data_IF_799541694163
#
_entry.id   IF_799541694163
#
_cell.length_a   1.000
_cell.length_b   1.000
_cell.length_c   1.000
_cell.angle_alpha   90.00
_cell.angle_beta   90.00
_cell.angle_gamma   90.00
#
_symmetry.space_group_name_H-M   'P 1'
#
loop_
_entity.id
_entity.type
_entity.pdbx_description
1 polymer ?
#
# COMPACT_ATOMS: atom_id res chain seq x y z
N UNK A 1 13.66 -4.30 -31.42
CA UNK A 1 13.86 -5.11 -30.13
C UNK A 1 14.58 -4.05 -29.52
N UNK A 2 13.83 -3.27 -28.45
CA UNK A 2 13.70 -2.26 -27.82
C UNK A 2 13.75 -2.52 -26.38
N UNK A 3 12.27 -3.25 -26.30
CA UNK A 3 11.48 -3.00 -24.72
C UNK A 3 12.30 -4.49 -23.40
N UNK A 4 13.09 -5.17 -23.99
CA UNK A 4 13.63 -6.31 -23.25
C UNK A 4 14.58 -5.93 -22.32
N UNK A 5 15.29 -4.73 -22.43
CA UNK A 5 16.63 -4.49 -22.12
C UNK A 5 15.78 -3.77 -20.57
N UNK A 6 14.67 -3.40 -20.59
CA UNK A 6 14.25 -2.05 -18.82
C UNK A 6 13.51 -3.48 -18.44
N UNK A 7 13.72 -4.91 -18.72
CA UNK A 7 12.30 -5.33 -17.66
C UNK A 7 13.82 -6.39 -16.96
N UNK A 8 15.03 -6.05 -17.56
CA UNK A 8 16.36 -6.56 -16.47
C UNK A 8 16.79 -6.20 -15.84
N UNK A 9 16.38 -4.82 -16.24
CA UNK A 9 17.56 -3.71 -15.43
C UNK A 9 16.71 -3.91 -13.82
N UNK A 10 15.29 -3.91 -13.70
CA UNK A 10 14.47 -4.04 -12.57
C UNK A 10 14.74 -5.01 -11.67
N UNK A 11 15.16 -6.33 -11.74
CA UNK A 11 15.41 -7.35 -11.21
C UNK A 11 17.33 -7.20 -10.91
N UNK A 12 17.78 -6.57 -11.57
CA UNK A 12 19.13 -6.09 -11.52
C UNK A 12 19.80 -5.38 -10.51
N UNK A 13 18.47 -4.47 -10.52
CA UNK A 13 18.51 -3.40 -9.14
C UNK A 13 17.92 -3.68 -7.77
N UNK A 14 16.74 -4.61 -8.10
CA UNK A 14 16.54 -5.17 -6.71
C UNK A 14 17.92 -6.44 -6.22
N UNK A 15 18.65 -6.63 -6.47
CA UNK A 15 19.97 -7.51 -6.68
C UNK A 15 20.83 -7.01 -5.95
N UNK A 16 21.53 -5.89 -6.32
CA UNK A 16 22.22 -4.60 -5.68
C UNK A 16 21.60 -3.73 -4.43
N UNK A 17 20.86 -4.33 -3.76
CA UNK A 17 19.79 -3.83 -2.52
C UNK A 17 20.05 -5.39 -1.44
N UNK A 18 21.09 -5.89 -1.82
CA UNK A 18 21.10 -7.09 -0.75
C UNK A 18 22.11 -6.36 0.29
N UNK A 19 21.78 -6.04 1.80
CA UNK A 19 22.81 -5.33 2.90
C UNK A 19 23.88 -6.05 2.90
N UNK A 20 25.49 -5.82 2.98
CA UNK A 20 26.35 -6.41 3.43
C UNK A 20 26.83 -5.95 4.61
N UNK A 21 25.77 -6.78 6.10
CA UNK A 21 25.86 -6.55 7.14
C UNK A 21 27.03 -6.30 8.12
N UNK A 22 27.99 -5.88 7.76
CA UNK A 22 29.03 -5.09 8.97
C UNK A 22 28.49 -4.14 9.94
N UNK A 23 28.26 -4.17 10.80
CA UNK A 23 28.83 -3.36 11.85
C UNK A 23 28.22 -4.35 13.57
N UNK A 24 29.11 -4.22 14.42
CA UNK A 24 29.16 -4.45 15.41
C UNK A 24 29.26 -3.55 16.62
N UNK A 25 28.51 -3.59 17.55
CA UNK A 25 28.40 -2.46 18.35
C UNK A 25 27.27 -2.56 19.53
N UNK A 26 27.47 -3.32 20.37
CA UNK A 26 26.55 -3.24 22.75
C UNK A 26 26.68 -1.83 22.83
N UNK A 27 25.46 -1.81 23.09
CA UNK A 27 25.06 -1.14 24.44
C UNK A 27 23.81 -1.42 24.84
N UNK A 28 23.04 -2.06 25.89
CA UNK A 28 21.77 -2.23 26.49
C UNK A 28 21.64 -0.60 27.15
N UNK A 29 20.24 -0.54 27.17
CA UNK A 29 19.27 0.02 27.96
C UNK A 29 17.66 0.51 26.97
N UNK A 30 17.33 -0.21 26.22
CA UNK A 30 16.36 0.08 25.60
C UNK A 30 14.91 -0.31 26.57
N UNK A 31 14.34 1.20 27.19
CA UNK A 31 13.00 0.65 27.64
C UNK A 31 12.09 1.15 26.67
N UNK A 32 12.15 -0.30 25.55
CA UNK A 32 11.13 -0.25 25.15
C UNK A 32 9.70 0.48 24.94
N UNK A 33 9.30 1.87 24.14
CA UNK A 33 8.34 2.22 24.05
C UNK A 33 7.35 1.55 23.63
N UNK A 34 6.18 1.04 24.40
CA UNK A 34 5.25 0.05 24.34
C UNK A 34 3.89 0.83 24.71
N UNK A 35 2.88 0.44 23.58
CA UNK A 35 1.69 1.03 24.07
C UNK A 35 0.64 -0.66 23.90
N UNK A 36 -0.44 -0.52 24.87
CA UNK A 36 -1.34 -1.24 24.83
C UNK A 36 -0.42 -2.94 24.72
N UNK A 37 0.54 -3.14 25.47
CA UNK A 37 1.34 -4.54 25.43
C UNK A 37 2.13 -4.66 23.83
N UNK A 38 2.07 -3.77 22.87
CA UNK A 38 2.74 -3.91 21.82
C UNK A 38 4.46 -3.21 21.77
N UNK A 39 5.25 -3.53 21.04
CA UNK A 39 6.27 -2.70 20.65
C UNK A 39 5.93 -2.15 19.52
N UNK A 40 6.97 -0.65 19.17
CA UNK A 40 6.77 0.31 18.46
C UNK A 40 7.18 -0.44 17.23
N UNK A 41 8.04 -1.18 17.06
CA UNK A 41 8.68 -1.94 15.98
C UNK A 41 7.72 -3.14 15.11
N UNK A 42 7.16 -3.66 16.18
CA UNK A 42 6.09 -4.47 15.77
C UNK A 42 4.52 -3.82 15.40
N UNK A 43 4.24 -2.66 15.63
CA UNK A 43 3.00 -1.63 14.97
C UNK A 43 4.13 -1.34 13.72
N UNK A 44 5.30 -0.97 13.53
CA UNK A 44 5.63 -0.66 12.28
C UNK A 44 5.47 -1.92 11.14
N UNK A 45 5.36 -3.18 11.45
CA UNK A 45 5.88 -4.01 10.82
C UNK A 45 4.01 -4.52 10.25
N UNK A 46 3.50 -4.24 11.36
CA UNK A 46 1.96 -4.31 11.07
C UNK A 46 1.22 -3.44 9.69
N UNK A 47 1.59 -1.97 10.17
CA UNK A 47 1.85 -1.08 9.31
C UNK A 47 2.71 -1.57 7.69
N UNK A 48 3.35 -1.98 7.70
CA UNK A 48 4.04 -2.27 6.32
C UNK A 48 3.39 -3.24 5.72
N UNK A 49 3.30 -4.74 6.39
CA UNK A 49 2.11 -5.18 6.11
C UNK A 49 0.44 -4.69 5.38
N UNK A 50 -0.12 -4.38 6.11
CA UNK A 50 -1.19 -3.35 5.49
C UNK A 50 -1.11 -2.95 4.69
N UNK A 51 0.18 -1.98 4.26
CA UNK A 51 0.32 -1.16 3.27
C UNK A 51 0.56 -1.99 2.00
N UNK A 52 1.21 -3.41 2.34
CA UNK A 52 1.79 -4.06 1.06
C UNK A 52 0.47 -4.48 0.29
N UNK A 53 -0.59 -5.14 1.43
CA UNK A 53 -1.69 -5.46 1.27
C UNK A 53 -2.82 -4.79 0.72
N UNK A 54 -2.43 -3.68 0.97
CA UNK A 54 -2.97 -2.53 0.25
C UNK A 54 -2.82 -2.17 -1.30
N UNK A 55 -1.52 -2.17 -1.65
CA UNK A 55 -0.95 -1.59 -3.09
C UNK A 55 -0.83 -3.01 -3.56
N UNK A 56 -1.41 -4.39 -3.22
CA UNK A 56 -2.35 -5.55 -4.05
C UNK A 56 -2.95 -5.16 -4.89
N UNK A 57 -3.64 -4.13 -5.14
CA UNK A 57 -5.07 -3.73 -5.85
C UNK A 57 -4.20 -3.24 -7.49
N UNK A 58 -2.66 -3.02 -7.44
CA UNK A 58 -1.99 -2.70 -8.74
C UNK A 58 -1.83 -3.56 -9.46
N UNK A 59 -1.53 -4.87 -9.31
CA UNK A 59 -1.62 -6.52 -9.48
C UNK A 59 -3.43 -7.21 -9.92
N UNK A 60 -3.92 -6.57 -8.95
CA UNK A 60 -5.74 -6.97 -8.96
C UNK A 60 -6.32 -6.24 -9.75
N UNK A 61 -6.21 -5.09 -10.03
CA UNK A 61 -6.67 -4.12 -11.23
C UNK A 61 -6.39 -4.65 -13.00
N UNK A 62 -5.35 -5.68 -13.13
CA UNK A 62 -5.16 -5.67 -14.51
C UNK A 62 -5.32 -7.57 -14.59
N UNK A 63 -5.34 -8.23 -13.37
CA UNK A 63 -6.29 -9.12 -13.69
C UNK A 63 -7.49 -9.42 -13.55
N UNK A 64 -8.41 -8.55 -12.37
CA UNK A 64 -9.64 -8.37 -13.00
C UNK A 64 -10.04 -7.97 -14.37
N UNK A 65 -9.36 -7.07 -15.44
CA UNK A 65 -9.42 -6.92 -16.42
C UNK A 65 -9.26 -8.29 -17.25
N UNK A 66 -8.52 -8.90 -17.11
CA UNK A 66 -8.01 -10.06 -18.07
C UNK A 66 -9.27 -11.17 -17.40
N UNK A 67 -9.66 -11.84 -16.19
CA UNK A 67 -10.42 -12.47 -15.81
C UNK A 67 -11.45 -11.90 -16.67
N UNK A 68 -12.00 -10.63 -16.29
CA UNK A 68 -13.20 -10.70 -17.11
C UNK A 68 -13.52 -10.85 -18.71
N UNK A 69 -12.54 -10.80 -19.35
CA UNK A 69 -12.10 -11.08 -20.91
C UNK A 69 -12.04 -12.24 -21.31
N UNK A 70 -10.57 -12.77 -20.87
CA UNK A 70 -10.64 -14.26 -20.80
C UNK A 70 -11.30 -15.21 -19.92
N UNK A 71 -11.38 -14.87 -18.80
CA UNK A 71 -11.97 -16.04 -17.56
C UNK A 71 -12.80 -16.93 -18.16
N UNK A 72 -14.10 -16.77 -18.65
CA UNK A 72 -15.36 -17.50 -19.16
C UNK A 72 -14.47 -18.89 -19.80
N UNK A 73 -13.63 -17.98 -20.96
CA UNK A 73 -13.40 -19.39 -21.85
C UNK A 73 -12.02 -20.28 -21.34
N UNK A 74 -11.81 -19.80 -20.24
CA UNK A 74 -10.45 -20.54 -19.66
C UNK A 74 -10.93 -21.30 -18.25
N UNK A 75 -12.07 -21.24 -18.15
CA UNK A 75 -12.39 -21.35 -17.21
C UNK A 75 -14.43 -22.79 -17.09
N UNK A 76 -14.25 -22.79 -18.73
CA UNK A 76 -15.98 -23.30 -18.95
C UNK A 76 -16.71 -22.89 -18.38
N UNK A 77 -16.98 -21.81 -18.23
CA UNK A 77 -18.00 -20.85 -17.41
C UNK A 77 -19.09 -20.19 -18.25
N UNK A 78 -20.09 -20.19 -17.99
CA UNK A 78 -21.34 -19.16 -18.45
C UNK A 78 -20.70 -17.97 -18.02
N UNK A 79 -20.59 -17.41 -19.38
CA UNK A 79 -19.95 -15.88 -19.48
C UNK A 79 -20.60 -14.84 -18.29
N UNK A 80 -21.75 -15.09 -18.59
CA UNK A 80 -22.83 -13.92 -17.66
C UNK A 80 -22.47 -14.27 -16.19
N UNK A 81 -22.80 -15.69 -15.95
CA UNK A 81 -23.04 -16.43 -14.25
C UNK A 81 -21.37 -15.99 -14.07
N UNK A 82 -20.21 -16.39 -14.62
CA UNK A 82 -18.72 -16.04 -14.39
C UNK A 82 -18.29 -14.33 -14.19
N UNK A 83 -18.92 -13.52 -14.74
CA UNK A 83 -18.71 -11.54 -15.45
C UNK A 83 -19.32 -11.50 -13.77
N UNK A 84 -20.86 -11.87 -13.20
CA UNK A 84 -21.41 -11.77 -12.17
C UNK A 84 -20.68 -12.19 -10.99
N UNK A 85 -20.08 -13.59 -10.59
CA UNK A 85 -19.36 -13.80 -9.39
C UNK A 85 -18.19 -12.79 -9.56
N UNK A 86 -17.65 -12.21 -10.62
CA UNK A 86 -16.48 -11.65 -10.31
C UNK A 86 -16.86 -10.73 -10.12
N UNK A 87 -17.89 -9.78 -10.31
CA UNK A 87 -18.24 -8.35 -10.26
C UNK A 87 -18.72 -8.97 -8.52
N UNK A 88 -19.03 -9.67 -7.88
CA UNK A 88 -19.27 -8.72 -6.44
C UNK A 88 -17.62 -9.24 -5.69
N UNK A 89 -17.07 -10.01 -6.01
CA UNK A 89 -15.76 -10.75 -5.74
C UNK A 89 -14.65 -8.84 -5.62
N UNK A 90 -14.81 -8.24 -6.87
CA UNK A 90 -14.36 -6.97 -7.14
C UNK A 90 -14.60 -6.13 -6.24
N UNK A 91 -16.10 -6.08 -5.89
CA UNK A 91 -16.89 -4.97 -5.13
C UNK A 91 -16.50 -4.86 -3.82
N UNK A 92 -16.24 -6.31 -3.23
CA UNK A 92 -15.95 -6.72 -1.83
C UNK A 92 -14.17 -6.17 -1.52
N UNK A 93 -13.72 -6.95 -2.49
CA UNK A 93 -12.05 -6.71 -2.69
C UNK A 93 -12.15 -4.79 -2.36
N UNK A 94 -13.04 -4.19 -3.36
CA UNK A 94 -12.50 -2.59 -3.29
C UNK A 94 -13.13 -1.92 -1.62
N UNK A 95 -13.97 -2.34 -1.63
CA UNK A 95 -14.35 -2.14 -0.07
C UNK A 95 -13.05 -2.51 1.27
N UNK A 96 -12.58 -3.83 0.67
CA UNK A 96 -11.55 -4.43 2.21
C UNK A 96 -10.19 -3.40 1.48
N UNK A 97 -10.09 -3.16 0.33
CA UNK A 97 -8.93 -2.55 0.32
C UNK A 97 -8.89 -1.15 0.51
N UNK A 98 -10.18 -0.33 1.09
CA UNK A 98 -10.69 0.90 1.69
C UNK A 98 -9.68 0.79 2.95
N UNK A 99 -11.04 -0.48 3.70
CA UNK A 99 -10.33 -0.65 4.96
C UNK A 99 -9.48 -0.58 5.55
N UNK A 100 -8.31 -1.68 4.70
CA UNK A 100 -6.85 -2.39 4.94
C UNK A 100 -5.88 -0.64 4.60
N UNK A 101 -6.26 0.18 3.58
CA UNK A 101 -6.04 1.21 3.78
C UNK A 101 -6.20 2.42 4.63
N UNK A 102 -7.35 2.61 5.34
CA UNK A 102 -7.51 3.20 6.33
C UNK A 102 -6.82 2.72 7.77
N UNK A 103 -6.68 1.07 8.12
CA UNK A 103 -6.30 0.49 9.21
C UNK A 103 -4.79 1.14 8.96
N UNK A 104 -3.85 1.09 7.66
CA UNK A 104 -2.59 1.04 7.23
C UNK A 104 -2.46 2.05 8.01
N UNK A 105 -3.05 3.21 7.45
CA UNK A 105 -2.73 4.64 7.80
C UNK A 105 -2.72 4.99 9.16
N UNK A 106 -4.28 4.25 10.34
CA UNK A 106 -4.38 4.26 11.85
C UNK A 106 -2.89 3.81 12.37
N UNK A 107 -2.56 2.66 11.91
CA UNK A 107 -1.29 1.92 12.39
C UNK A 107 -0.36 2.51 12.55
N UNK A 108 0.24 3.15 11.00
CA UNK A 108 1.37 3.97 10.78
C UNK A 108 1.14 5.06 11.63
N UNK A 109 -0.01 6.01 11.95
CA UNK A 109 0.12 7.02 12.36
C UNK A 109 0.01 6.75 13.77
N UNK A 110 -0.02 5.46 14.74
CA UNK A 110 0.23 5.10 16.18
C UNK A 110 1.72 4.41 16.30
N UNK A 111 2.42 4.41 15.10
CA UNK A 111 3.50 3.82 15.35
C UNK A 111 4.44 5.46 15.19
N UNK A 112 4.23 6.10 14.45
CA UNK A 112 4.73 7.31 14.48
C UNK A 112 4.92 8.18 15.73
N UNK A 113 3.58 8.05 16.58
CA UNK A 113 3.60 8.72 17.71
C UNK A 113 4.32 8.17 18.96
N UNK A 114 4.66 6.99 18.77
CA UNK A 114 5.31 5.91 19.74
C UNK A 114 6.78 6.41 19.24
N UNK A 115 7.29 6.21 18.07
CA UNK A 115 9.18 6.48 17.63
C UNK A 115 9.14 8.42 17.86
N UNK A 116 8.51 8.90 18.06
CA UNK A 116 8.63 10.33 17.81
C UNK A 116 9.08 10.85 16.46
N UNK A 117 8.27 10.31 15.69
CA UNK A 117 9.37 10.62 13.72
C UNK A 117 9.27 12.17 13.91
N UNK A 118 10.38 11.88 13.24
CA UNK A 118 11.02 13.54 12.60
C UNK A 118 9.70 14.09 11.72
N UNK A 119 9.93 15.45 11.90
CA UNK A 119 8.32 15.96 11.00
C UNK A 119 8.22 15.76 9.26
N UNK A 120 10.02 15.02 8.80
CA UNK A 120 9.41 14.67 7.48
C UNK A 120 8.79 13.17 7.10
N UNK A 121 8.67 12.75 8.20
CA UNK A 121 7.82 11.61 8.00
C UNK A 121 6.55 11.55 8.70
N UNK A 122 6.30 12.52 9.34
CA UNK A 122 4.43 13.40 9.23
C UNK A 122 4.41 13.58 7.74
N UNK A 123 5.08 14.49 6.93
CA UNK A 123 4.59 14.60 6.24
C UNK A 123 4.43 13.62 4.75
N UNK A 124 5.39 12.71 4.88
CA UNK A 124 4.80 11.43 4.09
C UNK A 124 3.61 10.49 4.67
N UNK A 125 3.40 10.80 6.11
CA UNK A 125 2.11 10.23 6.92
C UNK A 125 0.98 10.84 6.16
N UNK A 126 0.98 12.38 6.58
CA UNK A 126 0.01 13.26 5.61
C UNK A 126 -0.47 12.93 4.42
N UNK A 127 0.70 12.64 3.11
CA UNK A 127 0.19 12.48 2.05
C UNK A 127 -0.31 11.06 2.27
N UNK A 128 -0.18 9.88 2.74
CA UNK A 128 -0.72 8.52 3.02
C UNK A 128 -2.17 8.81 3.44
N UNK A 129 -2.29 10.12 4.45
CA UNK A 129 -3.96 10.53 4.76
C UNK A 129 -4.83 10.96 3.81
N UNK A 130 -3.97 11.50 2.59
CA UNK A 130 -4.61 12.31 1.67
C UNK A 130 -5.54 11.40 1.00
N UNK A 131 -4.05 10.18 0.81
CA UNK A 131 -4.54 8.94 -0.43
C UNK A 131 -6.07 8.24 0.42
N UNK A 132 -5.54 7.93 1.55
CA UNK A 132 -7.09 6.96 2.21
C UNK A 132 -8.39 7.82 2.02
N UNK A 133 -8.16 9.34 2.70
CA UNK A 133 -9.03 10.16 2.21
C UNK A 133 -9.73 10.22 0.79
N UNK A 134 -9.10 10.70 -0.08
CA UNK A 134 -9.26 10.44 -1.41
C UNK A 134 -10.07 8.95 -2.00
N UNK A 135 -9.55 8.01 -1.66
CA UNK A 135 -9.66 6.77 -1.94
C UNK A 135 -11.36 6.76 -1.32
N UNK A 136 -11.55 7.24 -0.01
CA UNK A 136 -12.68 7.10 0.46
C UNK A 136 -13.97 7.61 -0.23
N UNK A 137 -13.58 9.20 -0.69
CA UNK A 137 -14.67 10.00 -1.07
C UNK A 137 -14.87 9.74 -2.47
N UNK A 138 -14.58 8.90 -3.14
CA UNK A 138 -14.79 7.95 -4.59
C UNK A 138 -16.01 6.64 -3.92
N UNK A 139 -16.33 6.82 -3.14
CA UNK A 139 -16.95 5.73 -2.62
C UNK A 139 -18.65 6.39 -1.86
N UNK A 140 -18.39 7.71 -1.32
CA UNK A 140 -19.30 8.01 -0.56
C UNK A 140 -20.50 8.94 -2.13
N UNK A 141 -22.03 8.54 -1.57
CA UNK A 141 -22.76 9.41 -2.46
C UNK A 141 -22.43 10.87 -2.66
N UNK A 142 -22.52 11.47 -0.95
CA UNK A 142 -22.73 12.65 -0.89
C UNK A 142 -21.96 13.99 -1.54
N UNK A 143 -20.55 13.17 -1.98
CA UNK A 143 -19.97 14.95 -2.56
C UNK A 143 -20.32 15.03 -3.89
N UNK A 144 -20.27 16.32 -4.20
CA UNK A 144 -20.14 16.67 -5.75
C UNK A 144 -19.62 16.06 -6.69
N UNK A 145 -19.89 15.82 -8.04
CA UNK A 145 -19.37 15.11 -8.92
C UNK A 145 -17.74 15.55 -9.16
N UNK A 146 -17.39 16.92 -9.35
CA UNK A 146 -16.49 17.67 -8.95
C UNK A 146 -15.19 17.20 -7.92
N UNK A 147 -15.53 17.46 -6.95
CA UNK A 147 -14.72 17.10 -5.95
C UNK A 147 -14.63 14.97 -6.19
N UNK A 148 -15.68 13.98 -6.53
CA UNK A 148 -14.98 12.75 -6.82
C UNK A 148 -14.28 13.00 -7.91
N UNK A 149 -14.36 13.72 -9.08
CA UNK A 149 -13.04 14.04 -10.07
C UNK A 149 -12.29 14.05 -9.47
N UNK A 150 -11.55 15.05 -8.45
CA UNK A 150 -10.55 15.65 -8.06
C UNK A 150 -9.87 14.12 -7.13
N UNK A 151 -10.81 13.82 -6.30
CA UNK A 151 -10.48 13.00 -5.23
C UNK A 151 -9.72 11.77 -6.10
N UNK A 152 -10.76 11.33 -7.53
CA UNK A 152 -10.22 10.03 -7.91
C UNK A 152 -8.51 10.22 -8.84
N UNK A 153 -8.73 11.89 -9.29
CA UNK A 153 -7.50 12.20 -9.90
C UNK A 153 -5.81 12.35 -8.76
N UNK A 154 -6.41 12.41 -7.96
CA UNK A 154 -5.24 12.23 -6.71
C UNK A 154 -5.11 11.15 -6.12
N UNK A 155 -5.79 10.30 -5.88
CA UNK A 155 -5.41 8.90 -5.73
C UNK A 155 -5.23 7.78 -6.68
N UNK A 156 -5.38 8.34 -8.11
CA UNK A 156 -4.92 7.35 -9.02
C UNK A 156 -3.91 8.21 -9.34
N UNK A 157 -3.24 9.61 -8.89
CA UNK A 157 -1.71 10.32 -9.47
C UNK A 157 -0.87 9.52 -8.49
N UNK A 158 0.69 9.08 -9.92
CA UNK A 158 1.26 7.61 -9.45
C UNK A 158 2.60 8.17 -8.39
N UNK A 159 2.68 9.64 -8.39
CA UNK A 159 3.36 10.37 -7.47
C UNK A 159 2.99 9.89 -5.61
N UNK A 160 1.95 10.21 -5.52
CA UNK A 160 1.54 9.33 -3.88
C UNK A 160 1.85 7.83 -4.08
N UNK A 161 1.87 7.11 -4.97
CA UNK A 161 2.54 5.50 -4.67
C UNK A 161 3.84 5.52 -4.91
N UNK A 162 4.26 6.21 -5.02
CA UNK A 162 5.91 6.22 -5.38
C UNK A 162 6.35 7.06 -3.62
N UNK A 163 5.37 8.13 -3.27
CA UNK A 163 5.54 8.62 -2.00
C UNK A 163 5.53 7.68 -0.55
N UNK A 164 4.31 6.48 -1.25
CA UNK A 164 4.15 5.20 -0.09
C UNK A 164 4.97 4.43 -0.14
N UNK A 165 5.70 4.12 -1.70
CA UNK A 165 7.01 3.00 -1.23
C UNK A 165 7.89 3.77 -0.50
N UNK A 166 8.52 5.02 -0.97
CA UNK A 166 9.65 5.93 -0.52
C UNK A 166 9.49 5.33 1.28
N UNK A 167 8.36 5.78 1.62
CA UNK A 167 8.13 5.62 2.94
C UNK A 167 8.14 4.34 3.39
N UNK A 168 8.03 3.22 2.56
CA UNK A 168 8.04 1.77 3.43
C UNK A 168 9.74 1.67 3.31
N UNK A 169 10.56 2.12 2.19
CA UNK A 169 11.91 2.33 2.33
C UNK A 169 12.71 3.02 3.22
N UNK A 170 11.94 4.01 3.65
CA UNK A 170 12.69 5.25 4.48
C UNK A 170 12.79 4.76 6.18
N UNK A 171 11.18 3.77 6.15
CA UNK A 171 10.83 3.53 7.45
C UNK A 171 11.28 2.25 7.93
N UNK A 172 11.72 1.16 6.90
CA UNK A 172 12.33 0.05 7.61
C UNK A 172 14.55 0.46 7.11
N UNK A 173 14.67 1.22 6.64
CA UNK A 173 15.90 1.28 7.00
C UNK A 173 16.55 2.23 7.26
N UNK A 174 15.22 3.24 8.37
CA UNK A 174 16.59 4.15 9.34
C UNK A 174 15.71 3.47 10.67
N UNK A 175 15.26 2.93 11.26
CA UNK A 175 14.16 2.26 12.33
C UNK A 175 14.79 0.99 12.58
N UNK A 176 15.49 -0.04 11.65
CA UNK A 176 16.11 -1.45 11.97
C UNK A 176 17.51 -0.69 12.03
#
# INVERSE_FOLDING_TARGET
MGRLKWCLVLPLLLLLITPTTLADGDDDDDDEQRILGIEGEDLGSIALYLLIATLMIVIWKPVFKWLRKYGPGHFDKEPREFKRKLGIFNRRFMKIHNWIGFGTAAVGTIHGIVLEWHWTLWAGMAALWILVFSGSMMQWRWPPKEMRKGARLLHLQRTMTVVAVVLLLIGHGIVD
#
